data_IF_974773874551
#
_entry.id   IF_974773874551
#
_cell.length_a   1.000
_cell.length_b   1.000
_cell.length_c   1.000
_cell.angle_alpha   90.00
_cell.angle_beta   90.00
_cell.angle_gamma   90.00
#
_symmetry.space_group_name_H-M   'P 1'
#
loop_
_entity.id
_entity.type
_entity.pdbx_description
1 polymer ?
#
# COMPACT_ATOMS: atom_id res chain seq x y z
N UNK A 1 -16.30 8.25 -4.30
CA UNK A 1 -16.12 7.87 -5.33
C UNK A 1 -14.65 7.92 -5.95
N UNK A 2 -14.60 9.48 -6.47
CA UNK A 2 -13.03 10.00 -7.01
C UNK A 2 -11.76 9.52 -6.35
N UNK A 3 -11.87 9.45 -4.85
CA UNK A 3 -11.11 8.74 -4.12
C UNK A 3 -10.53 7.41 -4.37
N UNK A 4 -11.23 6.30 -3.57
CA UNK A 4 -11.39 5.33 -4.50
C UNK A 4 -11.02 4.80 -5.61
N UNK A 5 -11.63 5.48 -6.47
CA UNK A 5 -10.77 4.97 -8.14
C UNK A 5 -9.43 5.39 -8.25
N UNK A 6 -8.90 6.58 -8.01
CA UNK A 6 -7.58 6.96 -7.94
C UNK A 6 -6.61 5.58 -6.56
N UNK A 7 -6.92 4.92 -5.75
CA UNK A 7 -6.31 4.08 -5.01
C UNK A 7 -6.08 3.12 -5.94
N UNK A 8 -7.85 2.20 -6.35
CA UNK A 8 -7.78 1.13 -7.28
C UNK A 8 -6.97 1.41 -8.40
N UNK A 9 -7.24 2.72 -9.41
CA UNK A 9 -5.83 2.89 -10.06
C UNK A 9 -4.55 2.79 -10.50
N UNK A 10 -4.24 3.30 -9.28
CA UNK A 10 -2.77 3.13 -8.52
C UNK A 10 -2.11 1.63 -8.55
N UNK A 11 -3.11 0.94 -7.67
CA UNK A 11 -2.70 -0.77 -7.39
C UNK A 11 -2.98 -1.22 -8.21
N UNK A 12 -4.12 -1.12 -9.21
CA UNK A 12 -3.79 -2.01 -10.14
C UNK A 12 -2.64 -1.84 -11.36
N UNK A 13 -2.18 -0.39 -11.72
CA UNK A 13 -1.19 -0.18 -12.29
C UNK A 13 0.32 -0.96 -11.71
N UNK A 14 0.44 -1.28 -10.26
CA UNK A 14 1.64 -2.05 -9.66
C UNK A 14 1.54 -3.54 -9.68
N UNK A 15 -0.03 -3.78 -9.60
CA UNK A 15 -0.68 -4.98 -9.02
C UNK A 15 -0.19 -5.86 -10.07
N UNK A 16 -0.39 -5.13 -11.61
CA UNK A 16 -0.31 -6.05 -12.65
C UNK A 16 1.19 -5.46 -13.65
N UNK A 17 1.80 -4.76 -12.98
CA UNK A 17 2.81 -4.38 -13.69
C UNK A 17 3.99 -4.56 -12.69
N UNK A 18 5.23 -3.73 -11.80
CA UNK A 18 6.22 -4.01 -12.34
C UNK A 18 6.15 -3.93 -10.31
N UNK A 19 5.42 -4.12 -9.56
CA UNK A 19 4.94 -4.61 -8.41
C UNK A 19 5.75 -3.85 -7.18
N UNK A 20 6.04 -2.00 -7.60
CA UNK A 20 6.42 -1.67 -7.20
C UNK A 20 5.59 -1.34 -6.10
N UNK A 21 6.00 -1.09 -4.67
CA UNK A 21 5.19 -0.73 -3.07
C UNK A 21 4.16 0.76 -3.46
N UNK A 22 3.13 0.35 -3.52
CA UNK A 22 2.21 1.79 -2.97
C UNK A 22 2.10 2.13 -2.00
N UNK A 23 2.17 3.51 -1.38
CA UNK A 23 2.31 4.09 -0.49
C UNK A 23 1.08 4.99 -0.68
N UNK A 24 0.08 5.18 0.67
CA UNK A 24 -1.37 6.19 0.87
C UNK A 24 -0.58 6.89 1.96
N UNK A 25 -0.21 8.12 1.80
CA UNK A 25 -0.34 8.94 2.58
C UNK A 25 -2.07 9.66 2.95
N UNK A 26 -1.88 10.10 4.40
CA UNK A 26 -3.77 10.59 4.68
C UNK A 26 -3.20 11.56 6.24
N UNK A 27 -3.97 12.70 5.77
CA UNK A 27 -4.02 13.17 7.30
C UNK A 27 -4.71 13.00 8.08
N UNK A 28 -4.34 13.24 9.43
CA UNK A 28 -5.68 12.51 10.19
C UNK A 28 -6.85 13.52 10.93
N UNK A 29 -6.89 14.97 10.39
CA UNK A 29 -8.33 15.73 9.86
C UNK A 29 -8.81 14.83 9.01
N UNK A 30 -10.42 14.77 9.16
CA UNK A 30 -11.38 14.22 8.16
C UNK A 30 -11.05 16.03 6.97
N UNK A 31 -10.61 15.37 6.05
CA UNK A 31 -10.84 16.38 5.04
C UNK A 31 -11.74 16.04 3.96
N UNK A 32 -12.71 17.12 3.04
CA UNK A 32 -13.55 16.62 2.32
C UNK A 32 -14.82 15.62 3.18
N UNK A 33 -15.27 16.12 4.32
CA UNK A 33 -16.28 15.24 5.44
C UNK A 33 -15.90 13.94 5.41
N UNK A 34 -14.73 13.42 5.15
CA UNK A 34 -13.96 12.11 5.72
C UNK A 34 -14.22 10.96 4.18
N UNK A 35 -14.44 11.66 3.44
CA UNK A 35 -14.73 10.93 1.99
C UNK A 35 -13.29 10.12 1.51
N UNK A 36 -12.16 10.43 2.00
CA UNK A 36 -10.94 9.93 1.74
C UNK A 36 -10.50 8.62 2.58
N UNK A 37 -10.84 8.68 3.48
CA UNK A 37 -10.84 7.42 5.16
C UNK A 37 -12.38 6.89 4.26
N UNK A 38 -13.48 7.00 3.93
CA UNK A 38 -14.06 6.05 3.47
C UNK A 38 -13.17 5.25 2.23
N UNK A 39 -12.78 6.34 1.22
CA UNK A 39 -12.08 5.11 0.09
C UNK A 39 -11.35 4.12 0.98
N UNK A 40 -10.38 4.87 1.63
CA UNK A 40 -9.47 3.97 1.99
C UNK A 40 -9.88 3.01 2.96
N UNK A 41 -10.79 2.70 3.62
CA UNK A 41 -11.44 1.72 4.34
C UNK A 41 -11.77 0.64 3.36
N UNK A 42 -13.00 1.00 2.21
CA UNK A 42 -13.07 0.26 0.91
C UNK A 42 -12.06 -0.31 0.07
N UNK A 43 -11.08 0.20 0.04
CA UNK A 43 -9.75 -0.27 -1.26
C UNK A 43 -9.12 -1.21 0.26
N UNK A 44 -9.07 -0.72 1.22
CA UNK A 44 -8.31 -1.94 2.21
C UNK A 44 -9.28 -3.06 2.53
N UNK A 45 -10.17 -3.13 2.45
CA UNK A 45 -11.03 -4.42 2.63
C UNK A 45 -11.12 -5.01 1.32
N UNK A 46 -11.17 -4.99 0.29
CA UNK A 46 -11.16 -5.28 -1.09
C UNK A 46 -9.54 -6.04 -1.48
N UNK A 47 -8.42 -5.29 -1.14
CA UNK A 47 -7.23 -5.31 -1.60
C UNK A 47 -6.50 -5.58 -0.21
N UNK A 48 -6.32 -5.63 0.86
CA UNK A 48 -5.52 -6.31 1.57
C UNK A 48 -5.96 -7.85 2.09
N UNK A 49 -7.00 -7.97 1.52
CA UNK A 49 -7.31 -9.56 1.61
C UNK A 49 -6.94 -10.53 0.99
N UNK A 50 -6.09 -10.31 -0.12
CA UNK A 50 -5.93 -10.46 -1.41
C UNK A 50 -4.27 -11.55 -0.97
N UNK A 51 -4.39 -12.80 -1.45
CA UNK A 51 -3.40 -13.30 -0.90
C UNK A 51 -1.96 -13.23 -0.89
N UNK A 52 -1.84 -12.35 -2.14
CA UNK A 52 -0.40 -12.33 -2.54
C UNK A 52 -0.58 -10.80 -2.78
N UNK A 53 -1.09 -10.13 -1.45
CA UNK A 53 -0.70 -8.41 -1.49
C UNK A 53 -0.30 -8.45 0.06
N UNK A 54 0.05 -7.60 0.40
CA UNK A 54 0.45 -7.13 2.05
C UNK A 54 0.27 -5.56 2.64
N UNK A 55 -0.55 -5.94 3.47
CA UNK A 55 -0.75 -4.13 3.99
C UNK A 55 -0.23 -3.98 4.66
N UNK A 56 0.72 -3.32 4.87
CA UNK A 56 2.45 -3.11 6.19
C UNK A 56 2.31 -1.86 6.32
N UNK A 57 2.74 -1.31 7.57
CA UNK A 57 3.44 -0.42 8.31
C UNK A 57 4.77 0.04 7.26
N UNK A 58 4.85 1.48 6.86
CA UNK A 58 6.24 1.94 6.00
C UNK A 58 7.61 1.62 7.04
N UNK A 59 6.89 1.65 8.67
CA UNK A 59 8.27 1.02 9.39
C UNK A 59 8.81 -0.75 8.76
N UNK A 60 7.76 -1.44 8.87
CA UNK A 60 7.88 -2.69 8.38
C UNK A 60 8.43 -3.14 7.73
N UNK A 61 7.76 -2.12 5.97
CA UNK A 61 8.34 -2.54 4.40
C UNK A 61 9.83 -1.91 4.91
N UNK A 62 10.31 -0.97 5.48
CA UNK A 62 11.82 -0.40 5.79
C UNK A 62 12.29 -1.71 6.54
N UNK A 63 11.94 -2.48 7.43
CA UNK A 63 12.62 -3.43 7.63
C UNK A 63 12.59 -4.14 7.00
N UNK A 64 12.06 -4.86 6.41
CA UNK A 64 12.11 -6.37 5.47
C UNK A 64 12.80 -5.78 4.35
N UNK A 65 12.97 -4.81 3.60
CA UNK A 65 14.15 -4.20 2.51
C UNK A 65 15.58 -4.65 3.49
N UNK A 66 15.62 -3.65 4.61
CA UNK A 66 17.15 -3.81 5.35
C UNK A 66 17.53 -5.25 5.30
N UNK A 67 16.31 -6.16 5.79
CA UNK A 67 16.56 -8.01 6.28
C UNK A 67 17.13 -8.11 5.23
N UNK A 68 16.61 -8.07 3.59
CA UNK A 68 16.77 -8.75 2.15
C UNK A 68 17.98 -8.52 1.94
N UNK A 69 18.23 -7.24 1.99
CA UNK A 69 20.01 -6.58 1.49
C UNK A 69 20.64 -7.30 2.02
N UNK A 70 20.80 -7.85 3.30
CA UNK A 70 21.80 -7.86 4.69
C UNK A 70 21.65 -9.96 4.03
N UNK A 71 20.71 -10.14 3.86
CA UNK A 71 20.50 -11.42 3.60
C UNK A 71 20.89 -11.90 1.63
N UNK A 72 20.99 -11.03 1.11
CA UNK A 72 21.55 -10.62 -0.41
C UNK A 72 23.68 -10.56 -0.34
N UNK A 73 23.64 -9.38 0.95
CA UNK A 73 25.55 -9.52 1.06
C UNK A 73 26.13 -10.89 1.76
N UNK A 74 25.67 -11.34 2.14
CA UNK A 74 26.39 -12.46 3.18
C UNK A 74 26.23 -13.44 2.24
N UNK A 75 25.54 -13.77 1.55
CA UNK A 75 25.69 -15.20 0.30
C UNK A 75 26.21 -15.01 -1.28
N UNK A 76 27.32 -13.87 -0.95
CA UNK A 76 28.69 -13.72 -2.19
C UNK A 76 29.64 -14.24 -1.52
#
# INVERSE_FOLDING_TARGET
ERAYQAFRAAFEAEYNGKRLPLELGFHFTLMNNGAYWDALERFAGEVCVKADVECISFRDYVARQRAGQAQASVGG
#
